data_IF_381539433823
#
_entry.id   IF_381539433823
#
_cell.length_a   1.000
_cell.length_b   1.000
_cell.length_c   1.000
_cell.angle_alpha   90.00
_cell.angle_beta   90.00
_cell.angle_gamma   90.00
#
_symmetry.space_group_name_H-M   'P 1'
#
loop_
_entity.id
_entity.type
_entity.pdbx_description
1 polymer ?
#
# COMPACT_ATOMS: atom_id res chain seq x y z
N UNK A 1 12.37 5.04 -14.73
CA UNK A 1 11.29 5.61 -14.12
C UNK A 1 10.28 6.46 -14.63
N UNK A 2 9.18 5.79 -15.28
CA UNK A 2 8.53 7.34 -15.68
C UNK A 2 7.55 8.17 -14.89
N UNK A 3 8.65 9.19 -14.87
CA UNK A 3 7.86 10.62 -13.84
C UNK A 3 6.97 11.20 -14.10
N UNK A 4 5.93 10.76 -13.27
CA UNK A 4 4.55 11.24 -13.32
C UNK A 4 3.55 10.08 -13.89
N UNK A 5 4.12 9.23 -13.97
CA UNK A 5 2.94 7.94 -14.30
C UNK A 5 3.02 6.43 -13.29
N UNK A 6 2.54 6.41 -11.80
CA UNK A 6 2.87 5.82 -11.00
C UNK A 6 1.19 5.86 -10.26
N UNK A 7 0.49 4.47 -9.94
CA UNK A 7 -0.64 4.67 -9.42
C UNK A 7 -0.16 4.67 -7.93
N UNK A 8 -0.66 5.77 -7.04
CA UNK A 8 -0.25 6.50 -6.22
C UNK A 8 -0.08 5.16 -4.89
N UNK A 9 -0.62 4.53 -4.80
CA UNK A 9 -1.73 3.55 -3.66
C UNK A 9 -0.78 2.09 -4.08
N UNK A 10 0.08 2.09 -5.21
CA UNK A 10 1.08 0.95 -4.94
C UNK A 10 2.57 1.68 -4.50
N UNK A 11 2.63 2.82 -4.68
CA UNK A 11 4.31 3.25 -4.52
C UNK A 11 4.32 3.43 -2.88
N UNK A 12 5.47 2.64 -2.24
CA UNK A 12 6.06 2.50 -0.74
C UNK A 12 6.16 4.28 -0.39
N UNK A 13 6.12 3.98 1.04
CA UNK A 13 6.05 5.39 1.44
C UNK A 13 7.76 6.26 0.96
N UNK A 14 8.83 5.41 0.88
CA UNK A 14 9.80 6.65 1.23
C UNK A 14 10.00 7.04 -0.58
N UNK A 15 8.79 6.58 -1.27
CA UNK A 15 9.15 7.10 -2.57
C UNK A 15 8.09 8.54 -2.85
N UNK A 16 6.83 8.32 -2.26
CA UNK A 16 5.88 9.03 -1.67
C UNK A 16 6.45 10.13 -1.08
N UNK A 17 7.42 10.13 -0.21
CA UNK A 17 8.08 10.60 0.24
C UNK A 17 9.05 11.54 -0.48
N UNK A 18 9.28 11.44 -1.43
CA UNK A 18 10.44 12.03 -2.55
C UNK A 18 11.99 11.29 -2.38
N UNK A 19 12.07 10.51 -1.33
CA UNK A 19 13.46 9.35 -0.59
C UNK A 19 13.96 8.72 -2.26
N UNK A 20 15.05 8.20 -2.40
CA UNK A 20 15.92 7.51 -2.83
C UNK A 20 15.08 6.46 -3.33
N UNK A 21 14.68 5.93 -4.69
CA UNK A 21 14.39 4.33 -5.10
C UNK A 21 15.49 3.59 -4.88
N UNK A 22 14.90 2.39 -4.09
CA UNK A 22 15.59 1.37 -3.81
C UNK A 22 14.58 -0.22 -4.40
N UNK A 23 15.64 -0.93 -3.95
CA UNK A 23 14.74 -2.44 -4.54
C UNK A 23 13.96 -2.75 -3.37
N UNK A 24 13.78 -1.88 -2.32
CA UNK A 24 12.64 -2.12 -1.01
C UNK A 24 11.42 -1.43 -1.49
N UNK A 25 11.26 -0.32 -2.17
CA UNK A 25 9.72 0.09 -3.07
C UNK A 25 9.36 -1.01 -3.88
N UNK A 26 10.27 -1.65 -4.58
CA UNK A 26 9.28 -2.97 -5.47
C UNK A 26 8.87 -4.11 -4.51
N UNK A 27 9.71 -4.32 -3.63
CA UNK A 27 9.25 -5.05 -2.44
C UNK A 27 7.79 -4.38 -1.82
N UNK A 28 7.97 -3.41 -1.48
CA UNK A 28 6.60 -2.70 -1.18
C UNK A 28 5.68 -3.11 -2.24
N UNK A 29 5.51 -2.60 -3.27
CA UNK A 29 4.65 -2.61 -4.07
C UNK A 29 3.93 -4.19 -4.63
N UNK A 30 5.05 -5.10 -4.47
CA UNK A 30 4.89 -6.70 -4.36
C UNK A 30 3.36 -6.80 -3.37
N UNK A 31 4.30 -6.45 -1.77
CA UNK A 31 3.01 -6.84 -0.77
C UNK A 31 1.79 -6.31 -1.10
N UNK A 32 1.59 -4.72 -1.75
CA UNK A 32 0.15 -4.29 -2.33
C UNK A 32 -0.37 -5.33 -3.14
N UNK A 33 0.85 -5.41 -4.40
CA UNK A 33 -0.29 -6.34 -5.34
C UNK A 33 -0.53 -7.79 -4.76
N UNK A 34 -0.16 -8.42 -3.77
CA UNK A 34 -0.40 -9.52 -2.70
C UNK A 34 -1.95 -9.35 -2.39
N UNK A 35 -1.87 -8.32 -1.96
CA UNK A 35 -3.33 -7.97 -1.28
C UNK A 35 -4.46 -7.79 -1.93
N UNK A 36 -3.99 -7.49 -3.58
CA UNK A 36 -4.85 -6.77 -4.38
C UNK A 36 -5.59 -8.44 -5.03
N UNK A 37 -4.13 -9.21 -5.59
CA UNK A 37 -4.63 -10.47 -5.85
C UNK A 37 -5.86 -11.19 -4.96
N UNK A 38 -5.28 -11.11 -3.28
CA UNK A 38 -6.45 -12.05 -2.67
C UNK A 38 -7.47 -11.06 -2.34
N UNK A 39 -7.75 -9.81 -1.97
CA UNK A 39 -9.17 -9.23 -2.26
C UNK A 39 -9.72 -9.26 -3.39
N UNK A 40 -9.37 -9.06 -4.96
CA UNK A 40 -9.85 -8.62 -5.82
C UNK A 40 -10.23 -7.37 -6.24
N UNK A 41 -9.65 -6.68 -5.07
CA UNK A 41 -10.09 -4.99 -5.27
C UNK A 41 -8.56 -4.32 -5.23
N UNK A 42 -8.78 -3.06 -6.07
CA UNK A 42 -7.84 -2.29 -5.98
C UNK A 42 -7.61 -1.79 -4.76
N UNK A 43 -6.20 -0.97 -4.35
CA UNK A 43 -5.65 -0.79 -2.73
C UNK A 43 -6.54 0.49 -2.71
N UNK A 44 -7.09 0.19 -1.20
CA UNK A 44 -8.36 1.53 -0.66
C UNK A 44 -9.70 1.32 -1.14
N UNK A 45 -10.06 0.66 -2.57
CA UNK A 45 -11.51 0.72 -3.23
C UNK A 45 -12.13 0.98 -1.90
N UNK A 46 -12.73 0.49 -0.67
CA UNK A 46 -13.27 0.57 0.39
C UNK A 46 -13.39 2.03 0.94
N UNK A 47 -12.42 2.61 1.34
CA UNK A 47 -12.46 4.02 1.32
C UNK A 47 -12.40 5.32 0.34
N UNK A 48 -12.47 4.98 -0.89
CA UNK A 48 -12.63 6.07 -2.18
C UNK A 48 -14.08 5.55 -2.35
N UNK A 49 -14.52 4.41 -2.32
CA UNK A 49 -15.93 4.21 -3.28
C UNK A 49 -17.21 4.69 -1.89
N UNK A 50 -17.21 4.46 -0.49
CA UNK A 50 -17.84 4.97 -0.19
C UNK A 50 -18.36 6.35 0.09
N UNK A 51 -19.55 6.68 -0.44
CA UNK A 51 -20.36 7.86 -0.25
C UNK A 51 -20.53 8.85 0.68
N UNK A 52 -20.77 8.06 1.96
CA UNK A 52 -20.98 8.63 3.48
C UNK A 52 -20.07 9.61 4.19
N UNK A 53 -18.72 8.60 3.54
CA UNK A 53 -17.53 9.17 4.39
C UNK A 53 -16.22 8.87 3.63
N UNK A 54 -16.29 9.58 2.19
CA UNK A 54 -15.11 9.63 0.99
C UNK A 54 -14.21 9.94 1.41
N UNK A 55 -13.32 9.09 1.64
CA UNK A 55 -11.98 9.77 2.09
C UNK A 55 -11.24 10.26 0.41
N UNK A 56 -10.26 12.00 0.54
CA UNK A 56 -9.43 12.04 -0.07
C UNK A 56 -8.81 11.15 -0.46
N UNK A 57 -8.35 10.83 -1.93
CA UNK A 57 -7.02 9.95 -1.73
C UNK A 57 -5.77 10.86 -1.30
N UNK A 58 -5.64 12.19 -1.20
CA UNK A 58 -4.18 12.46 -0.98
C UNK A 58 -4.58 11.81 1.15
N UNK A 59 -5.49 11.98 2.21
CA UNK A 59 -5.50 11.70 2.90
C UNK A 59 -5.01 10.07 3.08
N UNK A 60 -5.39 9.20 2.63
CA UNK A 60 -5.18 7.88 2.07
C UNK A 60 -3.44 7.55 2.49
N UNK A 61 -2.86 8.87 1.47
CA UNK A 61 -1.30 8.65 0.65
C UNK A 61 -0.86 9.66 2.36
N UNK A 62 -1.17 10.20 2.96
CA UNK A 62 -0.21 10.95 3.84
C UNK A 62 -0.67 9.55 4.83
N UNK A 63 -1.75 8.60 5.41
CA UNK A 63 -1.73 7.76 6.28
C UNK A 63 -0.39 7.02 5.97
N UNK A 64 -0.57 6.29 4.67
CA UNK A 64 0.59 5.50 4.08
C UNK A 64 1.79 6.10 4.50
N UNK A 65 2.20 7.07 3.78
CA UNK A 65 3.87 7.95 4.53
C UNK A 65 3.82 7.70 5.51
N UNK A 66 2.56 7.69 6.67
CA UNK A 66 2.68 8.08 8.36
C UNK A 66 2.73 6.38 8.67
N UNK A 67 3.37 5.71 8.34
CA UNK A 67 2.98 4.09 8.10
C UNK A 67 1.69 3.63 8.75
N UNK A 68 0.37 4.56 9.04
CA UNK A 68 -0.84 4.76 9.48
C UNK A 68 -1.87 3.06 8.63
N UNK A 69 -1.29 3.84 7.66
CA UNK A 69 -2.33 2.56 6.46
C UNK A 69 -1.62 2.07 5.70
N UNK A 70 -2.16 0.77 5.51
CA UNK A 70 -1.35 -0.28 4.72
C UNK A 70 -2.62 -1.13 4.09
N UNK A 71 -2.37 -1.63 2.56
CA UNK A 71 -3.00 -2.42 2.18
C UNK A 71 -3.89 -4.09 2.92
N UNK A 72 -4.68 -4.37 3.33
CA UNK A 72 -5.07 -5.72 3.82
C UNK A 72 -5.07 -7.15 3.10
N UNK A 73 -5.55 -7.80 4.05
CA UNK A 73 -5.54 -9.58 3.19
C UNK A 73 -7.59 -9.72 3.67
N UNK A 74 -8.02 -10.09 2.73
CA UNK A 74 -9.10 -10.91 3.09
C UNK A 74 -9.05 -11.72 4.28
N UNK A 75 -10.00 -11.99 4.77
CA UNK A 75 -10.62 -13.10 5.89
C UNK A 75 -9.81 -14.30 5.79
N UNK A 76 -10.48 -15.25 4.67
CA UNK A 76 -10.14 -16.32 3.79
C UNK A 76 -8.34 -16.29 3.58
N UNK A 77 -7.71 -15.48 3.68
CA UNK A 77 -6.55 -15.24 3.23
C UNK A 77 -5.43 -16.32 3.79
N UNK A 78 -4.56 -17.31 2.99
CA UNK A 78 -3.47 -18.04 3.44
C UNK A 78 -2.86 -17.61 4.49
N UNK A 79 -2.31 -18.06 5.79
CA UNK A 79 -1.86 -16.88 6.77
C UNK A 79 -0.11 -17.61 5.87
N UNK A 80 0.05 -18.09 5.30
CA UNK A 80 1.60 -17.78 4.62
C UNK A 80 1.94 -16.66 3.81
N UNK A 81 0.54 -16.64 3.02
CA UNK A 81 0.85 -15.50 1.73
C UNK A 81 0.33 -14.24 2.62
N UNK A 82 -0.74 -14.08 3.47
CA UNK A 82 -0.56 -12.84 4.53
C UNK A 82 0.78 -12.57 5.18
N UNK A 83 1.03 -13.30 6.01
CA UNK A 83 2.65 -12.91 6.39
C UNK A 83 3.50 -12.38 5.59
N UNK A 84 3.65 -12.82 4.28
CA UNK A 84 4.88 -12.89 3.36
C UNK A 84 3.90 -11.06 2.96
N UNK A 85 2.99 -10.94 2.40
CA UNK A 85 2.43 -9.54 2.34
C UNK A 85 2.51 -8.34 3.17
N UNK A 86 2.43 -8.48 4.79
CA UNK A 86 2.34 -8.09 5.14
C UNK A 86 4.20 -7.49 5.77
N UNK A 87 4.73 -8.47 5.89
CA UNK A 87 6.36 -8.36 6.07
C UNK A 87 6.63 -7.56 4.68
N UNK A 88 6.27 -7.69 3.75
CA UNK A 88 6.78 -7.05 2.46
C UNK A 88 6.39 -5.70 2.56
N UNK A 89 5.58 -4.88 3.38
CA UNK A 89 4.34 -3.47 3.66
C UNK A 89 5.08 -3.56 4.77
N UNK A 90 6.02 -3.94 5.30
CA UNK A 90 6.75 -3.93 6.60
C UNK A 90 7.30 -2.32 6.81
N UNK A 91 6.56 -1.17 7.22
CA UNK A 91 7.28 0.35 7.41
C UNK A 91 8.81 -0.04 8.52
N UNK A 92 9.95 0.46 7.94
CA UNK A 92 10.72 0.13 8.77
C UNK A 92 10.61 1.61 10.20
N UNK A 93 10.11 0.71 11.12
CA UNK A 93 10.49 1.82 12.36
C UNK A 93 11.82 2.61 12.42
N UNK A 94 11.25 4.03 12.84
CA UNK A 94 12.30 4.96 12.85
C UNK A 94 13.04 4.25 14.17
N UNK A 95 14.01 3.57 14.22
CA UNK A 95 14.78 3.33 15.42
C UNK A 95 15.70 3.99 15.16
#
# INVERSE_FOLDING_TARGET
MTAGAGTPFWTAPEILEGKRYTEKADIYSFGVVLSELDTQKTPYQELLANTENKVKPFHILQEVMAGALRPNFSGDCPSRLRKIGLACMAHPQAN
#
